data_IF_603220905826
#
_entry.id   IF_603220905826
#
_cell.length_a   1.000
_cell.length_b   1.000
_cell.length_c   1.000
_cell.angle_alpha   90.00
_cell.angle_beta   90.00
_cell.angle_gamma   90.00
#
_symmetry.space_group_name_H-M   'P 1'
#
loop_
_entity.id
_entity.type
_entity.pdbx_description
1 polymer ?
#
# COMPACT_ATOMS: atom_id res chain seq x y z
N UNK A 1 8.79 8.20 8.48
CA UNK A 1 6.99 8.11 8.63
C UNK A 1 7.32 7.33 7.22
N UNK A 2 6.32 6.40 6.83
CA UNK A 2 6.52 5.92 5.55
C UNK A 2 4.74 5.72 5.04
N UNK A 3 4.69 5.25 3.80
CA UNK A 3 3.78 5.31 3.03
C UNK A 3 3.65 4.18 2.69
N UNK A 4 2.28 3.56 2.06
CA UNK A 4 2.43 2.25 1.41
C UNK A 4 1.67 2.60 0.11
N UNK A 5 2.21 2.39 -1.06
CA UNK A 5 1.26 2.89 -2.48
C UNK A 5 1.28 1.06 -3.18
N UNK A 6 0.16 0.82 -3.76
CA UNK A 6 -0.18 -0.41 -4.63
C UNK A 6 -0.67 0.20 -6.25
N UNK A 7 -0.31 -0.92 -6.95
CA UNK A 7 -0.65 -0.96 -8.32
C UNK A 7 -1.66 -1.95 -8.44
N UNK A 8 -2.96 -1.92 -9.17
CA UNK A 8 -3.64 -2.62 -9.23
C UNK A 8 -4.09 -2.88 -10.15
N UNK A 9 -5.14 -3.93 -10.71
CA UNK A 9 -5.32 -3.87 -11.96
C UNK A 9 -6.14 -3.16 -12.87
N UNK A 10 -6.98 -2.18 -12.00
CA UNK A 10 -7.46 -0.92 -12.69
C UNK A 10 -6.63 0.32 -12.64
N UNK A 11 -5.30 0.56 -12.13
CA UNK A 11 -5.20 1.91 -12.00
C UNK A 11 -3.71 1.89 -13.20
N UNK A 12 -4.01 1.30 -14.46
CA UNK A 12 -2.71 1.01 -15.65
C UNK A 12 -1.92 1.44 -15.37
N UNK A 13 -1.22 0.78 -14.61
CA UNK A 13 0.22 0.98 -14.42
C UNK A 13 1.01 1.62 -13.02
N UNK A 14 -0.23 2.89 -12.78
CA UNK A 14 -0.15 3.69 -12.15
C UNK A 14 0.01 3.19 -10.47
N UNK A 15 0.61 4.18 -9.55
CA UNK A 15 0.53 3.42 -7.76
C UNK A 15 0.05 4.54 -6.94
N UNK A 16 -0.69 4.04 -6.55
CA UNK A 16 -1.67 4.91 -6.01
C UNK A 16 -1.59 4.85 -3.82
N UNK A 17 -2.16 5.82 -3.23
CA UNK A 17 -1.75 5.49 -1.74
C UNK A 17 -2.87 4.55 -1.73
N UNK A 18 -2.39 3.46 -0.76
CA UNK A 18 -3.13 2.62 -0.04
C UNK A 18 -4.53 2.91 0.80
N UNK A 19 -4.22 3.91 1.72
CA UNK A 19 -5.18 4.53 2.42
C UNK A 19 -4.66 5.71 2.78
N UNK A 20 -3.51 6.30 2.15
CA UNK A 20 -3.64 8.11 2.61
C UNK A 20 -2.93 8.07 3.80
N UNK A 21 -2.68 7.07 4.71
CA UNK A 21 -1.83 7.18 5.91
C UNK A 21 -0.34 7.33 6.39
N UNK A 22 -0.15 7.82 6.58
CA UNK A 22 1.56 8.02 7.08
C UNK A 22 1.93 6.66 8.35
N UNK A 23 2.33 5.88 8.03
CA UNK A 23 3.19 5.21 9.71
C UNK A 23 4.47 5.88 10.24
N UNK A 24 4.66 5.26 11.03
CA UNK A 24 5.43 5.97 12.35
C UNK A 24 6.67 5.07 11.82
N UNK A 25 6.36 3.93 11.18
CA UNK A 25 7.39 2.55 11.20
C UNK A 25 7.58 2.19 10.10
N UNK A 26 8.23 1.34 9.24
CA UNK A 26 8.37 0.37 8.24
C UNK A 26 7.50 -0.91 8.23
N UNK A 27 7.75 -1.36 9.53
CA UNK A 27 6.96 -2.65 10.07
C UNK A 27 5.70 -2.13 10.34
N UNK A 28 4.90 -1.03 10.46
CA UNK A 28 3.09 -0.81 10.57
C UNK A 28 2.97 -0.79 9.16
N UNK A 29 3.91 0.12 8.89
CA UNK A 29 3.20 0.11 6.93
C UNK A 29 2.86 -1.16 6.37
N UNK A 30 3.98 -2.13 6.53
CA UNK A 30 3.97 -3.69 5.75
C UNK A 30 2.75 -4.27 6.29
N UNK A 31 2.64 -4.05 7.85
CA UNK A 31 1.41 -4.50 8.17
C UNK A 31 0.20 -3.76 7.83
N UNK A 32 -0.06 -3.15 7.53
CA UNK A 32 -1.44 -2.07 6.77
C UNK A 32 -1.37 -2.76 5.32
N UNK A 33 -0.37 -3.17 4.61
CA UNK A 33 -0.41 -3.71 3.33
C UNK A 33 -0.54 -4.95 3.01
N UNK A 34 -0.51 -5.90 4.20
CA UNK A 34 -0.09 -7.43 4.20
C UNK A 34 -2.36 -7.73 4.63
N UNK A 35 -2.08 -6.36 5.70
CA UNK A 35 -3.99 -6.33 5.50
C UNK A 35 -5.13 -6.20 5.12
N UNK A 36 -4.36 -5.70 3.89
CA UNK A 36 -4.63 -4.97 2.09
C UNK A 36 -4.86 -6.40 1.38
N UNK A 37 -3.85 -7.38 1.42
CA UNK A 37 -3.58 -8.21 0.13
C UNK A 37 -4.55 -9.10 0.76
N UNK A 38 -4.96 -9.83 2.25
CA UNK A 38 -5.58 -10.52 2.41
C UNK A 38 -7.13 -10.10 2.45
N UNK A 39 -7.79 -8.85 2.32
CA UNK A 39 -8.58 -8.44 2.44
C UNK A 39 -9.60 -9.06 0.93
N UNK A 40 -10.83 -9.94 1.00
CA UNK A 40 -10.99 -10.00 -0.07
C UNK A 40 -11.57 -9.38 -1.34
N UNK A 41 -12.26 -8.29 -0.62
CA UNK A 41 -12.89 -7.01 -1.38
C UNK A 41 -11.71 -6.61 -2.22
N UNK A 42 -10.11 -6.48 -1.89
CA UNK A 42 -9.43 -5.72 -2.45
C UNK A 42 -7.89 -6.08 -3.19
N UNK A 43 -7.94 -7.28 -1.67
CA UNK A 43 -6.28 -8.14 -2.39
C UNK A 43 -6.40 -8.60 -3.13
N UNK A 44 -7.27 -9.21 -4.02
CA UNK A 44 -7.19 -9.93 -5.21
C UNK A 44 -6.83 -8.79 -6.81
N UNK A 45 -6.77 -7.59 -6.17
CA UNK A 45 -6.92 -6.24 -7.48
C UNK A 45 -5.06 -6.20 -7.57
N UNK A 46 -4.83 -6.29 -6.58
CA UNK A 46 -3.35 -5.30 -6.27
C UNK A 46 -2.74 -6.49 -7.20
N UNK A 47 -1.42 -5.58 -7.42
CA UNK A 47 -0.46 -6.53 -8.55
C UNK A 47 0.83 -6.53 -8.38
N UNK A 48 0.95 -5.20 -7.39
CA UNK A 48 2.38 -4.85 -7.24
C UNK A 48 2.18 -3.40 -6.01
N UNK A 49 3.01 -3.93 -5.38
CA UNK A 49 2.84 -2.79 -3.55
C UNK A 49 4.35 -2.25 -3.80
N UNK A 50 4.66 -0.64 -2.91
CA UNK A 50 6.14 -0.86 -2.34
C UNK A 50 5.24 0.47 -1.18
N UNK A 51 6.88 0.36 -0.37
CA UNK A 51 7.07 0.81 0.82
C UNK A 51 8.06 2.19 0.43
N UNK A 52 7.45 3.68 0.93
CA UNK A 52 8.51 4.40 0.45
C UNK A 52 8.30 5.49 1.60
N UNK A 53 9.45 5.73 1.91
CA UNK A 53 9.85 6.77 3.09
C UNK A 53 9.35 8.06 2.33
N UNK A 54 8.94 8.90 3.71
CA UNK A 54 8.71 10.49 3.44
C UNK A 54 8.71 11.21 4.15
N UNK A 55 9.74 12.21 3.82
CA UNK A 55 10.76 12.91 5.07
C UNK A 55 9.80 14.10 4.50
N UNK A 56 9.21 14.48 5.94
CA UNK A 56 8.67 15.54 6.19
C UNK A 56 9.18 16.88 6.80
#
# INVERSE_FOLDING_TARGET
MFKVYVCTTFSDGMYDELDGVEYPDKGEARAALEKALDNPLTGWDIIDWCISEVNT
#
